data_IF_814435354480
#
_entry.id   IF_814435354480
#
_cell.length_a   1.000
_cell.length_b   1.000
_cell.length_c   1.000
_cell.angle_alpha   90.00
_cell.angle_beta   90.00
_cell.angle_gamma   90.00
#
_symmetry.space_group_name_H-M   'P 1'
#
loop_
_entity.id
_entity.type
_entity.pdbx_description
1 polymer ?
#
# COMPACT_ATOMS: atom_id res chain seq x y z
N UNK A 1 -16.76 0.31 5.16
CA UNK A 1 -15.57 -0.01 4.97
C UNK A 1 -14.88 1.14 3.40
N UNK A 2 -13.45 1.20 3.70
CA UNK A 2 -12.80 2.44 2.62
C UNK A 2 -12.45 1.00 1.50
N UNK A 3 -12.61 2.06 0.42
CA UNK A 3 -11.82 1.44 -0.91
C UNK A 3 -11.26 2.25 -1.57
N UNK A 4 -10.01 1.58 -1.74
CA UNK A 4 -8.61 2.49 -2.59
C UNK A 4 -8.24 1.59 -3.77
N UNK A 5 -7.91 2.17 -4.71
CA UNK A 5 -7.33 1.29 -6.01
C UNK A 5 -6.03 1.74 -6.28
N UNK A 6 -4.94 0.80 -6.63
CA UNK A 6 -3.50 0.79 -7.16
C UNK A 6 -3.99 1.39 -8.81
N UNK A 7 -2.74 2.98 -9.13
CA UNK A 7 -2.73 3.30 -9.97
C UNK A 7 -2.00 2.86 -11.09
N UNK A 8 -2.30 2.91 -11.98
CA UNK A 8 -1.72 2.11 -13.18
C UNK A 8 -0.40 2.38 -13.44
N UNK A 9 -0.11 1.02 -14.11
CA UNK A 9 1.09 0.75 -14.09
C UNK A 9 1.97 1.35 -15.69
N UNK A 10 2.95 1.67 -15.57
CA UNK A 10 3.41 2.50 -17.14
C UNK A 10 3.29 1.45 -18.51
N UNK A 11 2.96 0.37 -18.29
CA UNK A 11 2.55 -0.35 -18.91
C UNK A 11 0.84 -0.53 -19.11
N UNK A 12 0.12 0.01 -18.04
CA UNK A 12 -1.22 -0.22 -18.11
C UNK A 12 -1.73 1.33 -18.88
N UNK A 13 -0.58 2.46 -18.60
CA UNK A 13 -0.59 3.47 -18.76
C UNK A 13 -0.60 3.77 -20.42
N UNK A 14 0.44 3.02 -21.02
CA UNK A 14 0.42 2.66 -22.27
C UNK A 14 -0.91 2.04 -23.30
N UNK A 15 -0.66 1.27 -22.45
CA UNK A 15 -2.25 0.18 -23.26
C UNK A 15 -3.37 0.93 -23.43
N UNK A 16 -3.75 1.45 -22.25
CA UNK A 16 -5.02 2.61 -22.36
C UNK A 16 -5.00 4.10 -22.25
N UNK A 17 -4.11 4.03 -22.73
CA UNK A 17 -3.80 5.86 -22.89
C UNK A 17 -4.16 6.86 -21.95
N UNK A 18 -3.83 6.09 -20.62
CA UNK A 18 -4.13 6.84 -19.36
C UNK A 18 -3.00 7.29 -18.85
N UNK A 19 -3.11 9.46 -18.20
CA UNK A 19 -1.52 9.00 -17.75
C UNK A 19 -2.09 8.90 -15.96
N UNK A 20 -0.90 9.22 -15.29
CA UNK A 20 -1.25 8.89 -13.85
C UNK A 20 -2.02 10.11 -13.11
N UNK A 21 -1.54 11.60 -13.60
CA UNK A 21 -2.57 12.19 -13.30
C UNK A 21 -3.77 12.39 -13.95
N UNK A 22 -4.63 11.54 -14.89
CA UNK A 22 -5.65 11.45 -15.20
C UNK A 22 -6.27 10.59 -14.22
N UNK A 23 -5.63 9.13 -14.09
CA UNK A 23 -6.07 8.25 -13.03
C UNK A 23 -6.33 8.42 -11.79
N UNK A 24 -5.60 9.66 -11.58
CA UNK A 24 -5.86 9.85 -10.17
C UNK A 24 -7.02 10.53 -9.64
N UNK A 25 -7.75 11.58 -10.81
CA UNK A 25 -8.12 12.56 -10.83
C UNK A 25 -9.47 11.78 -10.83
N UNK A 26 -9.64 10.76 -12.13
CA UNK A 26 -10.63 9.91 -12.16
C UNK A 26 -11.08 9.18 -10.71
N UNK A 27 -9.77 8.13 -10.10
CA UNK A 27 -10.17 7.74 -8.86
C UNK A 27 -11.32 8.59 -8.07
N UNK A 28 -10.60 9.88 -7.76
CA UNK A 28 -10.73 10.42 -6.53
C UNK A 28 -12.70 11.30 -7.20
N UNK A 29 -13.01 11.66 -8.58
CA UNK A 29 -14.38 11.63 -8.84
C UNK A 29 -15.32 10.37 -9.29
N UNK A 30 -15.10 9.05 -8.98
CA UNK A 30 -15.49 8.20 -9.05
C UNK A 30 -15.64 7.69 -7.56
N UNK A 31 -15.16 8.38 -6.62
CA UNK A 31 -15.47 8.73 -4.97
C UNK A 31 -14.64 7.55 -4.38
N UNK A 32 -13.13 7.27 -4.83
CA UNK A 32 -12.74 6.27 -4.33
C UNK A 32 -12.11 6.67 -2.82
N UNK A 33 -11.72 6.11 -2.15
CA UNK A 33 -11.20 6.46 -0.83
C UNK A 33 -9.60 6.87 -0.67
N UNK A 34 -9.12 5.90 -1.72
CA UNK A 34 -7.41 6.27 -1.40
C UNK A 34 -6.80 5.81 -2.91
N UNK A 35 -5.82 6.58 -3.51
CA UNK A 35 -4.76 5.95 -4.51
C UNK A 35 -3.52 5.40 -3.96
N UNK A 36 -2.98 4.53 -4.61
CA UNK A 36 -1.78 3.51 -3.97
C UNK A 36 -1.09 3.24 -5.12
N UNK A 37 0.33 3.42 -4.87
CA UNK A 37 1.68 2.73 -5.89
C UNK A 37 2.23 2.45 -4.36
N UNK A 38 3.25 1.20 -4.78
CA UNK A 38 4.49 0.30 -4.53
C UNK A 38 5.69 1.25 -4.73
N UNK A 39 6.40 0.81 -3.69
CA UNK A 39 7.74 0.92 -4.27
C UNK A 39 9.07 0.22 -4.35
N UNK A 40 9.80 0.42 -5.69
CA UNK A 40 10.21 -0.68 -6.58
C UNK A 40 11.63 0.03 -7.09
N UNK A 41 12.79 -0.05 -6.68
CA UNK A 41 13.73 0.82 -7.35
C UNK A 41 13.99 0.11 -8.57
N UNK A 42 13.64 -1.60 -8.73
CA UNK A 42 13.98 -2.42 -10.48
C UNK A 42 12.81 -3.47 -9.99
N UNK A 43 12.01 -3.96 -11.03
CA UNK A 43 11.18 -4.57 -10.78
C UNK A 43 11.22 -5.72 -11.92
N UNK A 44 12.06 -5.23 -12.85
CA UNK A 44 12.13 -6.10 -14.48
C UNK A 44 11.05 -4.96 -15.49
N UNK A 45 10.49 -4.36 -14.83
CA UNK A 45 8.85 -4.03 -15.60
C UNK A 45 9.14 -2.31 -15.67
N UNK A 46 8.72 -1.78 -16.51
CA UNK A 46 8.98 0.04 -16.17
C UNK A 46 8.28 0.26 -15.14
N UNK A 47 8.83 1.03 -13.65
CA UNK A 47 8.51 1.90 -12.57
C UNK A 47 8.39 3.17 -12.71
N UNK A 48 7.71 3.64 -11.96
CA UNK A 48 7.78 5.12 -11.81
C UNK A 48 8.39 5.47 -9.93
N UNK A 49 9.50 5.99 -10.05
CA UNK A 49 9.88 6.68 -8.52
C UNK A 49 8.14 6.66 -7.45
N UNK A 50 8.50 5.97 -6.29
CA UNK A 50 6.78 6.24 -5.69
C UNK A 50 6.60 7.59 -5.24
N UNK A 51 8.03 8.25 -4.75
CA UNK A 51 7.99 9.88 -4.32
C UNK A 51 7.44 11.06 -5.17
N UNK A 52 7.68 10.80 -6.27
CA UNK A 52 7.75 11.18 -7.88
C UNK A 52 5.98 11.55 -8.36
N UNK A 53 5.78 9.81 -8.27
CA UNK A 53 4.72 9.48 -8.73
C UNK A 53 3.21 10.10 -7.39
N UNK A 54 3.44 9.79 -6.44
CA UNK A 54 2.56 9.94 -5.41
C UNK A 54 2.72 11.70 -5.03
N UNK A 55 3.81 12.14 -5.30
CA UNK A 55 3.42 13.68 -5.13
C UNK A 55 2.85 14.21 -6.36
N UNK A 56 2.57 13.95 -7.89
CA UNK A 56 2.24 13.81 -8.84
C UNK A 56 0.42 13.93 -8.67
N UNK A 57 0.08 12.40 -8.07
CA UNK A 57 -1.32 12.39 -7.70
C UNK A 57 -1.69 13.07 -6.71
N UNK A 58 -0.84 13.37 -5.68
CA UNK A 58 -1.15 14.39 -4.78
C UNK A 58 -1.57 15.89 -5.56
N UNK A 59 -0.92 16.68 -6.44
CA UNK A 59 -0.75 17.71 -6.75
C UNK A 59 -1.88 17.84 -7.41
N UNK A 60 -2.71 16.60 -8.08
CA UNK A 60 -3.87 17.24 -9.05
C UNK A 60 -4.83 16.32 -8.78
N UNK A 61 -5.30 16.16 -7.13
CA UNK A 61 -6.35 15.68 -6.00
C UNK A 61 -6.54 16.68 -4.71
N UNK A 62 -7.68 16.42 -4.17
CA UNK A 62 -8.04 17.53 -3.25
C UNK A 62 -8.88 16.80 -2.01
N UNK A 63 -8.89 15.73 -2.13
CA UNK A 63 -9.32 14.75 -1.42
C UNK A 63 -8.89 13.49 -0.88
N UNK A 64 -9.14 12.57 -1.74
CA UNK A 64 -8.27 11.23 -1.93
C UNK A 64 -7.04 11.25 -0.62
N UNK A 65 -7.02 9.91 -0.07
CA UNK A 65 -5.97 9.63 0.71
C UNK A 65 -5.04 9.39 -0.44
N UNK A 66 -3.50 9.94 -0.20
CA UNK A 66 -2.17 9.21 -1.07
C UNK A 66 -1.47 8.10 -0.51
N UNK A 67 -1.64 7.19 -1.10
CA UNK A 67 -1.29 5.75 -0.17
C UNK A 67 0.01 5.25 -0.49
N UNK A 68 1.35 5.01 0.09
CA UNK A 68 2.25 4.14 -0.14
C UNK A 68 2.21 2.52 0.29
N UNK A 69 1.93 1.65 -0.97
CA UNK A 69 2.03 0.46 -0.57
C UNK A 69 2.64 -0.50 -1.02
N UNK A 70 4.00 -0.99 -0.70
CA UNK A 70 4.26 -0.59 0.40
C UNK A 70 5.68 0.78 0.58
N UNK A 71 5.82 1.61 1.15
CA UNK A 71 6.91 2.28 0.88
C UNK A 71 8.09 1.32 1.91
N UNK A 72 9.66 1.68 1.44
CA UNK A 72 10.57 0.90 1.92
C UNK A 72 11.61 1.56 2.12
N UNK A 73 11.37 2.46 3.66
CA UNK A 73 12.52 3.46 4.07
C UNK A 73 13.58 2.46 4.03
N UNK A 74 14.08 1.28 4.38
CA UNK A 74 14.83 0.48 4.70
C UNK A 74 15.79 0.51 3.65
N UNK A 75 15.55 0.55 2.17
CA UNK A 75 16.50 0.17 1.22
C UNK A 75 17.30 2.05 1.19
N UNK A 76 16.88 2.85 1.73
CA UNK A 76 17.70 4.08 1.59
C UNK A 76 18.37 4.80 2.93
N UNK A 77 18.80 5.67 2.92
CA UNK A 77 19.25 6.75 4.10
C UNK A 77 18.03 6.62 4.71
N UNK A 78 18.20 6.89 6.56
CA UNK A 78 17.08 7.18 7.16
C UNK A 78 16.46 8.13 6.64
N UNK A 79 17.16 9.18 7.24
CA UNK A 79 16.60 10.51 6.98
C UNK A 79 16.37 11.27 5.73
N UNK A 80 16.90 10.34 4.18
CA UNK A 80 16.09 10.70 3.65
C UNK A 80 14.98 10.00 2.85
N UNK A 81 14.35 9.15 3.65
CA UNK A 81 13.49 8.11 3.58
C UNK A 81 12.69 9.13 4.39
N UNK A 82 12.97 9.90 5.51
CA UNK A 82 12.18 10.61 6.72
C UNK A 82 11.79 11.76 5.60
N UNK A 83 12.58 12.88 5.12
CA UNK A 83 12.66 13.71 3.92
C UNK A 83 11.55 13.28 3.22
N UNK A 84 11.47 12.21 2.50
CA UNK A 84 10.78 12.28 1.33
C UNK A 84 9.36 11.96 2.12
N UNK A 85 9.48 10.99 3.12
CA UNK A 85 7.67 11.22 3.29
C UNK A 85 7.32 12.51 4.20
N UNK A 86 7.66 12.98 4.99
CA UNK A 86 7.63 14.33 5.31
C UNK A 86 7.04 15.52 3.97
N UNK A 87 7.85 15.35 3.17
CA UNK A 87 7.14 16.00 1.62
C UNK A 87 6.19 15.52 1.21
N UNK A 88 6.00 14.39 1.07
CA UNK A 88 4.55 13.87 0.54
C UNK A 88 3.56 14.24 1.52
N UNK A 89 3.64 14.17 2.40
CA UNK A 89 2.62 14.37 3.80
C UNK A 89 2.55 16.20 3.65
N UNK A 90 3.18 17.03 3.32
CA UNK A 90 3.10 18.95 3.52
C UNK A 90 2.44 18.66 1.96
N UNK A 91 3.22 18.01 1.28
CA UNK A 91 2.78 18.38 -0.39
C UNK A 91 1.24 17.65 -0.75
N UNK A 92 0.24 16.81 -0.17
CA UNK A 92 -0.78 16.02 0.16
C UNK A 92 -1.97 17.00 1.62
N UNK A 93 -1.12 17.65 1.84
CA UNK A 93 -2.16 18.73 2.94
C UNK A 93 -2.44 17.67 3.54
N UNK A 94 -1.27 16.65 4.14
CA UNK A 94 -2.23 15.42 5.01
C UNK A 94 -3.08 14.32 4.96
N UNK A 95 -2.89 14.29 3.67
CA UNK A 95 -3.38 12.77 2.96
C UNK A 95 -2.61 11.66 2.64
N UNK A 96 -1.59 11.93 3.41
CA UNK A 96 -0.52 10.64 2.94
C UNK A 96 -0.88 9.63 4.03
N UNK A 97 -1.27 8.57 3.76
CA UNK A 97 -1.04 6.77 4.68
C UNK A 97 -0.02 6.42 3.83
N UNK A 98 0.99 5.94 4.82
CA UNK A 98 2.01 5.30 4.66
C UNK A 98 2.33 4.23 5.09
N UNK A 99 1.87 2.75 3.86
CA UNK A 99 2.73 1.56 4.38
C UNK A 99 4.13 1.66 4.33
N UNK A 100 4.40 0.88 5.05
CA UNK A 100 5.44 0.68 5.70
C UNK A 100 6.45 -0.84 5.12
N UNK A 101 7.16 -1.30 4.50
CA UNK A 101 7.30 -2.65 3.92
C UNK A 101 8.99 -2.91 4.42
N UNK A 102 9.56 -4.01 4.20
CA UNK A 102 11.34 -4.37 4.79
C UNK A 102 11.54 -4.68 2.93
N UNK A 103 10.63 -4.61 1.96
CA UNK A 103 10.76 -5.23 0.79
C UNK A 103 11.61 -6.62 0.44
N UNK A 104 11.23 -6.75 -0.76
CA UNK A 104 11.88 -7.99 -1.63
C UNK A 104 12.44 -8.11 -2.18
N UNK A 105 12.76 -9.01 -3.27
CA UNK A 105 13.89 -8.60 -4.39
C UNK A 105 15.02 -8.65 -3.94
N UNK A 106 16.06 -9.48 -3.74
CA UNK A 106 17.97 -9.27 -3.96
C UNK A 106 18.19 -8.44 -4.33
N UNK A 107 17.62 -8.66 -5.57
CA UNK A 107 18.40 -7.32 -6.68
C UNK A 107 18.59 -6.30 -6.63
N UNK A 108 17.14 -5.71 -6.21
CA UNK A 108 16.99 -4.27 -6.06
C UNK A 108 18.07 -3.40 -4.70
N UNK A 109 18.08 -4.53 -3.73
CA UNK A 109 18.63 -4.38 -2.42
C UNK A 109 19.64 -4.06 -2.78
N UNK A 110 21.13 -5.10 -3.79
CA UNK A 110 22.29 -5.08 -4.45
C UNK A 110 22.24 -3.91 -5.24
N UNK A 111 21.51 -3.01 -5.38
CA UNK A 111 21.63 -2.29 -6.40
C UNK A 111 21.42 -0.53 -6.17
N UNK A 112 20.95 -1.08 -5.04
CA UNK A 112 20.64 -0.29 -3.55
C UNK A 112 22.16 0.27 -2.88
N UNK A 113 22.67 -0.78 -2.90
CA UNK A 113 24.35 -0.86 -2.50
C UNK A 113 23.76 -1.32 -0.76
N UNK A 114 23.02 -2.13 -0.24
CA UNK A 114 22.19 -2.15 0.81
C UNK A 114 22.58 -3.75 1.15
N UNK A 115 22.95 -4.57 1.90
CA UNK A 115 22.69 -5.57 2.29
C UNK A 115 21.25 -5.97 2.28
N UNK A 116 21.07 -7.20 1.65
CA UNK A 116 19.81 -7.74 1.64
C UNK A 116 19.44 -8.41 3.33
N UNK A 117 20.11 -8.96 3.63
CA UNK A 117 20.04 -9.41 5.28
C UNK A 117 19.62 -8.18 6.16
N UNK A 118 19.98 -6.97 6.23
CA UNK A 118 19.97 -5.78 7.16
C UNK A 118 18.50 -5.38 7.21
N UNK A 119 17.66 -6.33 6.01
CA UNK A 119 16.96 -5.44 5.48
C UNK A 119 15.58 -5.40 6.76
N UNK A 120 15.52 -6.47 7.43
CA UNK A 120 14.66 -6.49 9.07
C UNK A 120 14.82 -5.23 10.00
N UNK A 121 16.24 -5.56 10.71
CA UNK A 121 16.89 -4.37 11.75
C UNK A 121 17.00 -3.36 10.96
N UNK A 122 16.81 -2.93 9.79
CA UNK A 122 16.43 -1.59 9.07
C UNK A 122 15.08 -1.26 9.57
N UNK A 123 14.27 -1.87 8.92
CA UNK A 123 12.92 -1.80 8.75
C UNK A 123 12.64 -1.32 10.24
N UNK A 124 12.95 -2.06 11.01
CA UNK A 124 12.63 -1.64 13.18
C UNK A 124 13.32 -0.59 13.27
N UNK A 125 14.38 0.00 12.80
CA UNK A 125 15.24 1.33 13.07
C UNK A 125 14.17 2.22 12.36
N UNK A 126 13.60 1.97 11.22
CA UNK A 126 13.12 3.21 10.06
C UNK A 126 11.42 3.29 11.28
N UNK A 127 11.06 2.16 11.71
CA UNK A 127 9.65 2.29 12.77
C UNK A 127 10.07 2.76 13.85
N UNK A 128 10.78 2.86 14.09
CA UNK A 128 11.44 3.67 15.58
C UNK A 128 11.46 5.29 15.86
N UNK A 129 12.17 5.27 14.35
CA UNK A 129 13.17 6.81 14.44
C UNK A 129 11.94 7.74 13.68
N UNK A 130 11.29 7.01 12.03
CA UNK A 130 10.64 7.72 11.32
C UNK A 130 9.11 8.41 12.46
N UNK A 131 8.60 8.67 13.38
CA UNK A 131 7.88 9.39 14.27
C UNK A 131 9.10 10.55 14.74
N UNK A 132 9.87 10.60 15.03
CA UNK A 132 10.70 11.98 15.73
C UNK A 132 11.33 12.57 14.67
N UNK A 133 11.49 11.92 13.39
CA UNK A 133 12.31 12.53 12.63
C UNK A 133 11.16 13.39 11.75
N UNK A 134 9.99 13.20 11.65
CA UNK A 134 9.14 13.65 10.96
C UNK A 134 8.30 14.71 11.80
N UNK A 135 8.53 14.47 13.09
CA UNK A 135 8.11 15.94 14.22
C UNK A 135 9.33 17.09 14.31
N UNK A 136 9.90 16.87 13.57
CA UNK A 136 11.19 17.44 13.35
C UNK A 136 12.11 17.37 14.78
N UNK A 137 11.98 16.68 15.56
CA UNK A 137 12.80 16.23 16.63
C UNK A 137 14.30 15.80 16.24
N UNK A 138 15.24 16.47 17.24
CA UNK A 138 16.60 15.79 17.28
C UNK A 138 16.96 14.64 17.45
N UNK A 139 17.21 13.78 16.67
CA UNK A 139 17.71 12.29 16.18
C UNK A 139 18.60 12.08 15.86
N UNK A 140 19.56 11.40 16.85
CA UNK A 140 20.54 10.73 16.31
C UNK A 140 20.98 9.92 15.80
N UNK A 141 20.96 9.90 14.77
CA UNK A 141 21.61 9.18 13.46
C UNK A 141 23.02 8.75 12.62
N UNK A 142 23.47 7.44 13.71
CA UNK A 142 25.14 7.41 13.63
C UNK A 142 26.12 8.42 14.43
N UNK A 143 26.90 8.94 14.32
CA UNK A 143 27.74 9.88 14.83
C UNK A 143 26.94 11.43 14.92
N UNK A 144 25.89 11.71 13.95
CA UNK A 144 25.56 13.24 13.80
C UNK A 144 23.78 12.77 14.56
N UNK A 145 23.75 14.03 14.60
CA UNK A 145 21.90 14.84 15.21
C UNK A 145 21.60 15.35 13.75
N UNK A 146 20.37 14.65 13.53
CA UNK A 146 19.77 15.29 12.52
C UNK A 146 18.00 15.46 13.17
N UNK A 147 18.09 17.08 12.24
CA UNK A 147 16.56 17.79 12.84
C UNK A 147 16.09 17.90 11.26
N UNK A 148 14.71 17.28 10.98
CA UNK A 148 14.38 17.72 9.76
C UNK A 148 13.65 18.80 9.44
N UNK A 149 13.10 19.46 8.86
CA UNK A 149 12.53 20.76 8.30
C UNK A 149 11.61 20.28 6.44
N UNK A 150 10.73 20.63 6.38
CA UNK A 150 9.36 21.10 7.65
C UNK A 150 9.34 19.78 8.46
N UNK A 151 8.98 19.92 9.83
CA UNK A 151 8.46 19.12 10.63
C UNK A 151 6.64 19.20 10.14
N UNK A 152 6.19 17.96 10.19
CA UNK A 152 4.75 17.36 9.71
C UNK A 152 3.90 16.75 10.51
N UNK A 153 2.80 16.65 10.55
CA UNK A 153 1.91 15.72 11.59
C UNK A 153 2.25 14.42 10.95
N UNK A 154 2.98 13.10 11.48
CA UNK A 154 3.05 11.95 11.63
C UNK A 154 2.20 11.32 10.38
N UNK A 155 1.48 10.87 9.12
CA UNK A 155 1.11 10.02 8.62
C UNK A 155 0.90 8.59 9.34
N UNK A 156 -0.62 8.09 9.31
CA UNK A 156 -0.94 6.79 9.64
C UNK A 156 0.33 5.76 9.32
N UNK A 157 0.93 4.78 9.88
CA UNK A 157 1.94 4.05 9.63
C UNK A 157 1.21 2.68 9.57
N UNK A 158 1.15 1.95 8.55
CA UNK A 158 0.44 0.59 8.54
C UNK A 158 1.84 0.05 7.79
N UNK A 159 1.78 -1.22 8.78
CA UNK A 159 3.03 -2.31 8.61
C UNK A 159 2.61 -3.65 7.38
N UNK A 160 3.20 -3.41 6.41
CA UNK A 160 3.05 -4.38 5.18
C UNK A 160 3.57 -6.21 5.54
N UNK A 161 3.14 -7.11 4.65
CA UNK A 161 2.92 -8.17 4.62
C UNK A 161 1.89 -9.11 5.82
N UNK A 162 1.71 -10.32 5.55
CA UNK A 162 1.31 -11.01 6.34
C UNK A 162 2.03 -11.76 7.36
N UNK A 163 3.10 -11.90 7.31
CA UNK A 163 4.22 -12.25 8.30
C UNK A 163 3.84 -12.28 9.39
N UNK A 164 4.06 -13.33 10.62
CA UNK A 164 3.81 -12.96 12.32
C UNK A 164 5.22 -12.06 12.27
N UNK A 165 6.32 -11.72 11.90
CA UNK A 165 7.30 -10.73 12.17
C UNK A 165 6.61 -8.95 11.77
N UNK A 166 5.90 -9.59 10.73
CA UNK A 166 4.92 -7.80 10.35
C UNK A 166 3.84 -7.49 11.32
N UNK A 167 3.14 -8.51 11.71
CA UNK A 167 1.95 -8.27 12.55
C UNK A 167 2.38 -8.03 13.79
N UNK A 168 3.72 -8.62 14.43
CA UNK A 168 4.42 -7.75 15.85
C UNK A 168 4.79 -6.36 15.46
N UNK A 169 5.04 -5.74 14.61
CA UNK A 169 5.89 -4.94 14.28
C UNK A 169 4.80 -3.63 13.95
N UNK A 170 3.48 -3.91 13.60
CA UNK A 170 2.28 -3.39 13.46
C UNK A 170 1.49 -3.25 15.32
N UNK A 171 1.52 -4.54 15.23
CA UNK A 171 1.20 -4.01 17.09
C UNK A 171 2.66 -3.00 17.71
N UNK A 172 3.40 -3.47 17.86
CA UNK A 172 4.53 -2.00 18.45
C UNK A 172 4.41 -0.88 17.75
N UNK A 173 4.75 -0.71 16.72
CA UNK A 173 4.69 0.81 16.21
C UNK A 173 4.21 1.12 15.02
N UNK A 174 2.91 0.53 14.54
CA UNK A 174 2.01 0.59 13.48
C UNK A 174 0.52 1.03 14.46
N UNK A 175 0.10 1.83 12.91
CA UNK A 175 -1.34 2.67 13.26
C UNK A 175 -2.06 1.12 12.59
N UNK A 176 -1.88 0.45 11.93
CA UNK A 176 -2.34 -0.53 11.39
C UNK A 176 -1.47 -1.75 10.71
N UNK A 177 -2.27 -2.64 10.07
CA UNK A 177 -1.29 -3.68 9.54
C UNK A 177 -2.04 -3.95 7.91
N UNK A 178 -1.37 -3.60 6.84
CA UNK A 178 -1.54 -4.05 5.72
C UNK A 178 -0.86 -5.30 4.68
N UNK A 179 -1.34 -6.33 5.28
CA UNK A 179 -0.88 -7.88 4.66
C UNK A 179 -1.49 -7.20 2.72
N UNK A 180 -0.94 -8.35 1.66
CA UNK A 180 -1.33 -8.14 0.63
C UNK A 180 -1.72 -9.81 0.25
N UNK A 181 -2.40 -9.80 -0.81
CA UNK A 181 -2.82 -11.12 -1.61
C UNK A 181 -3.25 -12.55 -0.96
N UNK A 182 -3.69 -12.07 0.22
CA UNK A 182 -4.18 -13.08 1.39
C UNK A 182 -6.09 -13.36 1.74
N UNK A 183 -6.60 -14.57 1.48
CA UNK A 183 -7.79 -14.90 1.82
C UNK A 183 -8.86 -13.72 2.79
N UNK A 184 -9.84 -13.75 3.07
CA UNK A 184 -10.44 -13.05 4.35
C UNK A 184 -10.64 -14.29 5.89
N UNK A 185 -10.33 -15.57 5.52
CA UNK A 185 -9.81 -16.47 6.73
C UNK A 185 -8.75 -15.98 7.27
N UNK A 186 -7.79 -15.47 6.31
CA UNK A 186 -6.02 -15.01 7.24
C UNK A 186 -6.30 -13.59 7.48
N UNK A 187 -7.22 -12.84 6.81
CA UNK A 187 -7.15 -11.35 7.34
C UNK A 187 -7.83 -11.98 8.99
N UNK A 188 -8.76 -12.43 9.36
CA UNK A 188 -9.31 -12.52 10.74
C UNK A 188 -8.88 -13.36 11.44
N UNK A 189 -7.79 -14.43 11.10
CA UNK A 189 -6.66 -14.42 12.06
C UNK A 189 -5.64 -13.97 12.46
N UNK A 190 -5.05 -13.14 11.70
CA UNK A 190 -3.87 -12.40 11.58
C UNK A 190 -4.45 -10.38 12.62
N UNK A 191 -6.25 -10.28 12.21
CA UNK A 191 -6.83 -9.38 12.83
C UNK A 191 -6.79 -9.85 14.47
N UNK A 192 -7.29 -10.83 14.68
CA UNK A 192 -6.88 -11.89 16.22
C UNK A 192 -5.69 -11.68 16.96
N UNK A 193 -4.70 -11.74 16.32
CA UNK A 193 -3.43 -11.95 16.14
C UNK A 193 -2.94 -10.66 16.88
N UNK A 194 -3.35 -9.56 15.88
CA UNK A 194 -2.38 -8.18 15.98
C UNK A 194 -3.33 -7.56 17.11
N UNK A 195 -5.06 -7.73 17.29
CA UNK A 195 -5.89 -7.43 18.73
C UNK A 195 -5.06 -8.19 20.14
N UNK A 196 -4.61 -8.89 20.14
CA UNK A 196 -3.81 -9.47 21.41
C UNK A 196 -2.58 -9.08 21.67
N UNK A 197 -2.28 -8.72 20.42
CA UNK A 197 -0.40 -7.98 20.72
C UNK A 197 -0.52 -6.59 21.04
N UNK A 198 -1.51 -5.89 20.53
CA UNK A 198 -1.39 -4.32 20.11
C UNK A 198 -2.19 -3.57 21.64
N UNK A 199 -2.90 -4.73 22.44
CA UNK A 199 -4.28 -3.96 23.53
C UNK A 199 -4.75 -3.11 22.62
N UNK A 200 -4.89 -2.37 22.15
CA UNK A 200 -5.92 -1.64 21.31
C UNK A 200 -6.59 -1.77 20.19
N UNK A 201 -7.45 -1.22 19.31
CA UNK A 201 -7.63 -1.84 18.16
C UNK A 201 -6.57 -0.87 16.99
N UNK A 202 -6.46 -1.62 15.67
CA UNK A 202 -5.24 -0.61 15.24
C UNK A 202 -6.26 -0.87 13.52
N UNK A 203 -5.84 -0.14 12.21
CA UNK A 203 -6.23 -0.04 10.87
C UNK A 203 -6.07 -1.63 10.92
N UNK A 204 -6.92 -2.14 9.74
CA UNK A 204 -6.46 -3.48 8.79
C UNK A 204 -6.70 -3.17 7.62
N UNK A 205 -5.39 -3.32 6.57
CA UNK A 205 -5.97 -2.46 5.21
C UNK A 205 -5.38 -4.24 4.26
N UNK A 206 -5.97 -4.20 3.71
CA UNK A 206 -6.03 -5.39 2.80
C UNK A 206 -5.79 -4.92 1.47
N UNK A 207 -4.39 -5.37 0.96
CA UNK A 207 -4.06 -5.47 -0.60
C UNK A 207 -4.54 -6.56 -1.21
N UNK A 208 -5.45 -6.43 -2.08
CA UNK A 208 -6.36 -7.10 -3.06
C UNK A 208 -6.04 -7.27 -4.29
N UNK A 209 -6.08 -8.20 -4.95
CA UNK A 209 -6.24 -8.28 -6.92
C UNK A 209 -7.21 -8.63 -6.99
N UNK A 210 -7.56 -8.21 -8.75
CA UNK A 210 -8.60 -9.23 -9.12
C UNK A 210 -9.31 -8.27 -10.48
N UNK A 211 -10.66 -8.88 -11.18
CA UNK A 211 -10.82 -8.03 -12.47
C UNK A 211 -12.51 -7.94 -12.83
N UNK A 212 -12.82 -7.01 -12.62
CA UNK A 212 -14.50 -6.85 -12.82
C UNK A 212 -15.15 -7.05 -13.78
N UNK A 213 -16.59 -7.04 -13.90
CA UNK A 213 -17.30 -7.36 -15.38
C UNK A 213 -16.84 -8.61 -15.75
N UNK A 214 -16.24 -9.41 -15.36
CA UNK A 214 -15.94 -10.77 -16.34
C UNK A 214 -15.30 -11.13 -17.02
N UNK A 215 -13.93 -9.94 -17.26
CA UNK A 215 -12.87 -10.30 -18.16
C UNK A 215 -12.10 -11.11 -17.66
N UNK A 216 -11.92 -11.24 -16.91
CA UNK A 216 -10.52 -12.49 -16.42
C UNK A 216 -11.56 -12.91 -15.40
N UNK A 217 -11.38 -14.58 -14.98
CA UNK A 217 -11.64 -15.38 -14.12
C UNK A 217 -11.27 -15.65 -12.82
N UNK A 218 -11.82 -15.92 -11.81
CA UNK A 218 -10.59 -16.13 -10.97
C UNK A 218 -9.51 -16.97 -10.82
N UNK A 219 -9.98 -18.77 -11.24
CA UNK A 219 -8.95 -19.66 -11.12
C UNK A 219 -7.48 -18.58 -12.10
N UNK A 220 -7.93 -17.65 -13.31
CA UNK A 220 -6.71 -16.93 -14.15
C UNK A 220 -5.70 -16.14 -13.70
N UNK A 221 -6.17 -15.75 -12.86
CA UNK A 221 -5.93 -14.50 -11.73
C UNK A 221 -5.52 -15.22 -10.62
N UNK A 222 -6.05 -16.14 -9.92
CA UNK A 222 -5.46 -17.14 -8.92
C UNK A 222 -3.77 -17.78 -9.33
N UNK A 223 -4.12 -17.94 -10.43
CA UNK A 223 -2.81 -19.24 -10.96
C UNK A 223 -1.49 -18.17 -11.44
N UNK A 224 -1.65 -16.68 -12.09
CA UNK A 224 -1.25 -15.62 -12.20
C UNK A 224 -0.42 -15.54 -10.55
N UNK A 225 -0.89 -15.40 -9.26
CA UNK A 225 -0.81 -14.97 -8.55
C UNK A 225 0.01 -16.07 -7.62
N UNK A 226 -0.19 -17.26 -7.86
CA UNK A 226 0.79 -18.40 -7.21
C UNK A 226 2.15 -18.60 -7.98
N UNK A 227 2.02 -18.43 -9.38
CA UNK A 227 3.00 -18.38 -10.39
C UNK A 227 4.33 -16.93 -9.51
N UNK A 228 3.38 -15.92 -9.71
CA UNK A 228 4.70 -14.62 -9.24
C UNK A 228 4.92 -14.88 -7.51
N UNK A 229 3.86 -15.47 -6.79
CA UNK A 229 4.55 -15.06 -5.33
C UNK A 229 5.12 -16.63 -4.82
N UNK A 230 4.63 -17.60 -5.21
CA UNK A 230 4.36 -19.06 -4.73
C UNK A 230 3.72 -19.05 -3.69
N UNK A 231 2.45 -18.71 -3.63
CA UNK A 231 1.52 -19.31 -2.54
C UNK A 231 0.13 -19.59 -3.34
N UNK A 232 -0.58 -20.14 -2.51
CA UNK A 232 -1.89 -20.71 -3.06
C UNK A 232 -2.92 -19.18 -2.70
N UNK A 233 -3.57 -19.14 -3.88
CA UNK A 233 -4.38 -17.77 -3.98
C UNK A 233 -5.54 -18.13 -4.41
N UNK A 234 -6.24 -19.35 -4.53
CA UNK A 234 -7.63 -19.86 -5.19
C UNK A 234 -8.81 -18.76 -4.65
N UNK A 235 -8.71 -18.84 -3.14
CA UNK A 235 -9.36 -17.63 -2.38
C UNK A 235 -9.01 -16.32 -1.96
N UNK A 236 -8.45 -15.54 -3.20
CA UNK A 236 -7.79 -14.49 -3.19
C UNK A 236 -8.36 -13.27 -4.31
N UNK A 237 -8.78 -13.81 -5.00
CA UNK A 237 -9.15 -12.43 -6.16
C UNK A 237 -10.66 -12.27 -6.11
N UNK A 238 -10.31 -11.04 -6.31
CA UNK A 238 -12.59 -10.13 -6.06
C UNK A 238 -12.55 -10.07 -7.76
N UNK A 239 -13.29 -10.86 -7.94
CA UNK A 239 -13.56 -11.05 -9.48
C UNK A 239 -15.32 -10.55 -9.67
N UNK A 240 -15.87 -10.25 -11.00
CA UNK A 240 -17.85 -10.50 -11.02
C UNK A 240 -18.21 -8.95 -11.24
N UNK A 241 -19.24 -9.29 -11.42
CA UNK A 241 -20.15 -7.61 -11.32
C UNK A 241 -19.96 -7.19 -9.83
N UNK A 242 -20.72 -5.33 -10.01
CA UNK A 242 -20.33 -5.02 -8.96
C UNK A 242 -21.29 -5.24 -7.61
N UNK A 243 -21.87 -6.26 -7.58
CA UNK A 243 -22.68 -6.81 -6.67
C UNK A 243 -22.01 -8.23 -6.04
N UNK A 244 -21.47 -8.77 -7.02
CA UNK A 244 -20.34 -9.77 -6.51
C UNK A 244 -19.22 -9.47 -5.78
N UNK A 245 -18.68 -8.34 -6.67
CA UNK A 245 -17.38 -7.56 -5.78
C UNK A 245 -17.60 -7.01 -4.27
N UNK A 246 -19.24 -6.37 -4.08
CA UNK A 246 -19.31 -5.60 -2.99
C UNK A 246 -19.47 -6.84 -1.98
N UNK A 247 -20.56 -8.22 -2.00
CA UNK A 247 -20.07 -8.78 -1.38
C UNK A 247 -18.65 -9.80 -1.16
N UNK A 248 -17.86 -10.18 -1.94
CA UNK A 248 -16.25 -10.42 -1.44
C UNK A 248 -15.88 -9.13 -0.82
N UNK A 249 -16.03 -7.89 -0.84
CA UNK A 249 -15.66 -6.59 -0.05
C UNK A 249 -16.36 -6.95 1.28
N UNK A 250 -17.47 -6.95 1.79
CA UNK A 250 -18.20 -7.49 2.95
C UNK A 250 -17.73 -8.54 3.91
N UNK A 251 -17.01 -9.91 2.94
CA UNK A 251 -16.27 -10.84 3.77
C UNK A 251 -15.50 -10.25 3.65
N UNK A 252 -14.66 -9.45 3.52
CA UNK A 252 -13.23 -9.07 4.01
C UNK A 252 -13.49 -8.15 4.85
N UNK A 253 -14.58 -6.92 5.37
CA UNK A 253 -15.19 -6.11 6.27
C UNK A 253 -15.47 -6.97 7.51
N UNK A 254 -16.37 -8.58 7.32
CA UNK A 254 -16.58 -9.13 8.55
C UNK A 254 -15.16 -9.65 8.92
N UNK A 255 -13.69 -9.60 8.08
CA UNK A 255 -12.71 -10.00 8.30
C UNK A 255 -12.29 -9.64 9.63
N UNK A 256 -12.66 -8.16 9.75
CA UNK A 256 -12.14 -7.02 10.50
C UNK A 256 -11.33 -6.26 9.70
N UNK A 257 -11.17 -6.45 8.14
CA UNK A 257 -10.63 -5.37 7.25
C UNK A 257 -11.39 -3.79 7.27
N UNK A 258 -10.72 -2.47 7.86
CA UNK A 258 -11.22 -1.50 7.77
C UNK A 258 -11.05 -0.72 6.43
N UNK A 259 -10.14 -1.31 5.89
CA UNK A 259 -9.80 -0.91 4.35
C UNK A 259 -9.31 -1.80 3.32
N UNK A 260 -9.85 -1.73 2.10
CA UNK A 260 -9.11 -2.82 1.12
C UNK A 260 -9.05 -1.86 -0.13
N UNK A 261 -7.23 -2.64 -0.55
CA UNK A 261 -6.70 -1.90 -1.83
C UNK A 261 -6.95 -2.54 -2.99
N UNK A 262 -7.57 -2.55 -4.24
CA UNK A 262 -7.65 -2.79 -4.67
C UNK A 262 -6.56 -2.36 -5.96
N UNK A 263 -5.71 -3.68 -6.90
CA UNK A 263 -5.41 -3.65 -7.90
C UNK A 263 -6.32 -4.27 -9.02
N UNK A 264 -5.96 -3.93 -10.05
CA UNK A 264 -6.31 -4.66 -11.46
C UNK A 264 -5.70 -5.51 -12.39
N UNK A 265 -5.67 -7.11 -12.54
CA UNK A 265 -5.17 -8.12 -13.02
C UNK A 265 -5.66 -8.05 -14.37
N UNK A 266 -6.48 -7.26 -15.24
CA UNK A 266 -7.29 -6.74 -16.77
C UNK A 266 -8.41 -6.31 -16.48
N UNK A 267 -8.72 -5.84 -17.61
CA UNK A 267 -9.17 -4.81 -18.49
C UNK A 267 -8.64 -3.65 -18.49
N UNK A 268 -9.74 -2.61 -19.35
CA UNK A 268 -9.19 -0.92 -18.96
C UNK A 268 -8.98 -0.44 -17.74
N UNK A 269 -8.16 0.16 -17.29
CA UNK A 269 -8.06 0.81 -15.51
C UNK A 269 -9.27 1.69 -15.21
N UNK A 270 -9.50 2.09 -16.36
CA UNK A 270 -10.89 3.62 -15.98
C UNK A 270 -12.06 2.58 -15.45
N UNK A 271 -12.42 1.62 -16.53
CA UNK A 271 -13.31 0.79 -16.45
C UNK A 271 -13.87 -0.29 -14.99
N UNK A 272 -12.39 -0.40 -14.50
CA UNK A 272 -12.31 -1.26 -13.98
C UNK A 272 -12.24 -0.57 -12.51
N UNK A 273 -11.86 0.67 -12.33
CA UNK A 273 -12.06 2.15 -11.85
C UNK A 273 -13.39 2.41 -11.21
N UNK A 274 -14.33 2.42 -12.22
CA UNK A 274 -15.78 2.59 -11.81
C UNK A 274 -16.29 1.53 -11.53
N UNK A 275 -16.52 0.33 -11.84
CA UNK A 275 -17.02 -0.71 -11.46
C UNK A 275 -16.77 -0.73 -10.09
N UNK A 276 -15.14 -0.92 -9.71
CA UNK A 276 -14.99 -0.93 -8.05
C UNK A 276 -16.09 0.36 -7.07
N UNK A 277 -16.08 1.23 -7.66
CA UNK A 277 -16.63 2.38 -7.07
C UNK A 277 -18.12 2.44 -7.06
N UNK A 278 -18.66 1.50 -8.33
CA UNK A 278 -19.88 1.18 -8.13
C UNK A 278 -20.21 -0.06 -6.97
N UNK A 279 -19.04 -0.73 -6.57
CA UNK A 279 -18.90 -1.72 -5.90
C UNK A 279 -19.55 -1.42 -4.31
N UNK A 280 -18.46 -0.23 -4.38
CA UNK A 280 -18.21 0.40 -3.14
C UNK A 280 -19.64 1.33 -2.40
N UNK A 281 -20.24 1.10 -3.49
CA UNK A 281 -21.50 1.58 -3.09
C UNK A 281 -22.71 1.05 -2.55
N UNK A 282 -22.48 0.04 -2.88
CA UNK A 282 -23.23 -1.37 -2.28
C UNK A 282 -23.09 -1.46 -1.05
N UNK A 283 -21.81 -1.17 -0.35
CA UNK A 283 -21.33 -1.62 0.79
C UNK A 283 -21.93 -0.55 2.03
#
# INVERSE_FOLDING_TARGET
MKVGVVLPSLEVQERDGIDLRVAARHAEAAGLDSVWLGDHLMTGRPSLDIVAALATAAAVTDRISIGAGVFVPAIRPLAWAAKQVATLQHLSGGRLILGVGSGGGAGQWAAAEVDYAERGPRTDRALDLLPALLAGDRVRLGAHEVELSPAVTRPPIWVGNASPIAIRRAARAGDGWFPSLIPPAQVAAGAARLAELAGSPREIAVGATGALGGVLGRDRIAAAIANAYGTEAADVPIVGNPEEAAHRLEEFRAAGATHVVMGFAGGRWRDQCDLLAQSRHLL
#
